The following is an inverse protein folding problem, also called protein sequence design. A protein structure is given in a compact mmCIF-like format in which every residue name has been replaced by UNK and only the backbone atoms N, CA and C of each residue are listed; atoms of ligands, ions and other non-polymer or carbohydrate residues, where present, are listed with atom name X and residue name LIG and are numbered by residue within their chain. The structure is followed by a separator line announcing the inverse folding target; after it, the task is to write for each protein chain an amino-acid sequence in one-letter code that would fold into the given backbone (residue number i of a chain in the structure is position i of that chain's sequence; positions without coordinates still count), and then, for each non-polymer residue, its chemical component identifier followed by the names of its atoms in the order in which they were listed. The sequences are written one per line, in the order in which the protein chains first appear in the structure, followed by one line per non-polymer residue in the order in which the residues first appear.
data_IF_900382061131
#
_entry.id   IF_900382061131
#
_cell.length_a   1.000
_cell.length_b   1.000
_cell.length_c   1.000
_cell.angle_alpha   90.00
_cell.angle_beta   90.00
_cell.angle_gamma   90.00
#
_symmetry.space_group_name_H-M   'P 1'
#
loop_
_entity.id
_entity.type
_entity.pdbx_description
1 polymer ?
#
# COMPACT_ATOMS: atom_id res chain seq x y z
N UNK A 1 13.93 -24.90 40.10
CA UNK A 1 14.52 -25.50 38.46
C UNK A 1 12.84 -25.94 38.48
N UNK A 2 12.60 -25.41 37.44
CA UNK A 2 11.44 -26.09 36.71
C UNK A 2 10.73 -25.44 35.43
N UNK A 3 11.14 -25.02 34.69
CA UNK A 3 11.08 -24.86 33.15
C UNK A 3 10.03 -24.94 32.68
N UNK A 4 8.74 -24.35 31.93
CA UNK A 4 7.05 -25.08 31.18
C UNK A 4 8.19 -25.43 29.54
N UNK A 5 7.62 -26.18 29.09
CA UNK A 5 7.55 -26.64 27.85
C UNK A 5 7.04 -26.11 26.85
N UNK A 6 7.27 -26.11 25.92
CA UNK A 6 6.72 -25.29 24.80
C UNK A 6 6.56 -26.17 23.66
N UNK A 7 5.17 -26.35 23.80
CA UNK A 7 4.16 -27.16 22.69
C UNK A 7 4.62 -26.96 21.17
N UNK A 8 5.55 -27.83 20.11
CA UNK A 8 5.74 -27.77 18.82
C UNK A 8 3.91 -27.98 18.16
N UNK A 9 3.67 -26.86 17.30
CA UNK A 9 2.67 -26.84 17.01
C UNK A 9 2.76 -27.15 15.25
N UNK A 10 2.23 -28.51 14.74
CA UNK A 10 2.70 -28.68 13.06
C UNK A 10 1.95 -27.80 12.17
N UNK A 11 3.02 -27.73 11.12
CA UNK A 11 2.87 -26.65 9.61
C UNK A 11 1.51 -27.32 9.15
N UNK A 12 0.77 -26.05 8.83
CA UNK A 12 -0.18 -26.04 7.93
C UNK A 12 0.10 -26.71 5.99
N UNK A 13 -0.10 -28.45 6.16
CA UNK A 13 -0.56 -28.02 4.26
C UNK A 13 -0.85 -27.16 3.66
N UNK A 14 0.18 -26.83 2.36
CA UNK A 14 -0.11 -25.84 1.48
C UNK A 14 -0.97 -26.83 0.02
N UNK A 15 -2.50 -26.51 -0.41
CA UNK A 15 -3.30 -26.83 -0.92
C UNK A 15 -2.46 -26.09 -2.57
N UNK A 16 -2.35 -26.94 -3.45
CA UNK A 16 -2.08 -27.03 -5.11
C UNK A 16 -3.17 -26.27 -5.78
N UNK A 17 -2.91 -24.95 -6.34
CA UNK A 17 -4.08 -24.41 -6.89
C UNK A 17 -3.36 -24.82 -8.23
N UNK A 18 -4.62 -25.60 -8.95
CA UNK A 18 -4.30 -26.33 -10.32
C UNK A 18 -4.34 -24.74 -11.35
N UNK A 19 -3.62 -24.26 -12.23
CA UNK A 19 -3.82 -23.07 -13.10
C UNK A 19 -4.46 -24.02 -14.57
N UNK A 20 -5.55 -23.73 -14.88
CA UNK A 20 -6.45 -24.08 -16.17
C UNK A 20 -6.01 -22.61 -17.40
N UNK A 21 -5.81 -23.16 -18.32
CA UNK A 21 -5.30 -22.15 -19.03
C UNK A 21 -6.51 -21.92 -20.60
N UNK A 22 -7.33 -21.26 -20.74
CA UNK A 22 -8.59 -21.05 -21.55
C UNK A 22 -7.66 -19.88 -22.64
N UNK A 23 -7.40 -20.36 -23.81
CA UNK A 23 -6.88 -19.51 -24.94
C UNK A 23 -8.68 -18.49 -25.47
N UNK A 24 -8.23 -17.93 -26.19
CA UNK A 24 -9.50 -17.18 -26.85
C UNK A 24 -8.94 -16.46 -27.81
N UNK A 25 -9.28 -16.89 -29.47
CA UNK A 25 -8.92 -16.33 -30.57
C UNK A 25 -9.81 -14.70 -30.95
N UNK A 26 -8.87 -14.02 -31.48
CA UNK A 26 -9.90 -12.38 -31.32
C UNK A 26 -11.05 -12.16 -32.49
N UNK A 27 -10.98 -11.20 -32.73
CA UNK A 27 -11.67 -10.35 -33.48
C UNK A 27 -11.41 -8.81 -33.86
N UNK A 28 -11.12 -7.87 -34.97
CA UNK A 28 -11.17 -6.55 -34.72
C UNK A 28 -12.41 -5.86 -34.86
N UNK A 29 -12.03 -4.68 -34.32
CA UNK A 29 -12.96 -3.83 -35.04
C UNK A 29 -12.30 -2.06 -34.80
N UNK A 30 -12.73 -1.67 -35.30
CA UNK A 30 -11.80 -0.15 -35.72
C UNK A 30 -12.95 0.40 -35.63
N UNK A 31 -13.13 1.89 -34.66
CA UNK A 31 -14.38 2.86 -35.10
C UNK A 31 -13.89 3.87 -34.15
N UNK A 32 -13.18 5.16 -34.59
CA UNK A 32 -13.03 6.39 -34.27
C UNK A 32 -14.62 7.46 -33.80
N UNK A 33 -14.48 8.44 -32.90
CA UNK A 33 -14.76 9.78 -33.03
C UNK A 33 -15.02 10.18 -31.46
N UNK A 34 -14.14 11.69 -31.59
CA UNK A 34 -14.35 12.69 -30.79
C UNK A 34 -15.59 12.91 -30.31
N UNK A 35 -15.59 13.32 -28.67
CA UNK A 35 -16.25 14.87 -28.68
C UNK A 35 -16.37 15.08 -27.30
N UNK A 36 -15.92 16.60 -27.64
CA UNK A 36 -15.81 17.31 -26.07
C UNK A 36 -16.85 17.71 -25.20
N UNK A 37 -17.17 17.86 -24.17
CA UNK A 37 -17.66 18.81 -23.49
C UNK A 37 -17.20 19.06 -21.85
N UNK A 38 -16.40 20.55 -22.17
CA UNK A 38 -16.34 21.27 -20.74
C UNK A 38 -17.42 21.18 -19.61
N UNK A 39 -17.47 21.19 -18.80
CA UNK A 39 -18.19 21.55 -17.35
C UNK A 39 -17.44 22.03 -16.21
N UNK A 40 -17.16 23.72 -16.15
CA UNK A 40 -16.78 24.08 -14.71
C UNK A 40 -18.20 23.49 -13.84
N UNK A 41 -17.87 23.51 -12.36
CA UNK A 41 -18.55 24.32 -11.49
C UNK A 41 -17.98 23.99 -9.85
N UNK A 42 -17.58 24.46 -9.12
CA UNK A 42 -17.85 25.38 -8.11
C UNK A 42 -17.11 24.34 -6.58
N UNK A 43 -16.19 25.09 -6.21
CA UNK A 43 -15.91 24.35 -4.37
C UNK A 43 -16.59 24.41 -3.65
N UNK A 44 -16.50 23.37 -3.19
CA UNK A 44 -17.14 22.85 -1.59
C UNK A 44 -15.98 22.21 -0.44
N UNK A 45 -15.34 23.01 0.09
CA UNK A 45 -14.26 23.53 1.26
C UNK A 45 -15.54 22.03 2.19
N UNK A 46 -15.44 20.69 2.33
CA UNK A 46 -15.76 19.80 3.09
C UNK A 46 -14.38 19.46 3.91
N UNK A 47 -14.23 20.17 5.49
CA UNK A 47 -13.28 19.82 6.34
C UNK A 47 -13.76 18.21 6.33
N UNK A 48 -12.50 17.24 5.63
CA UNK A 48 -12.72 16.80 6.30
C UNK A 48 -11.93 15.82 7.62
N UNK A 49 -12.21 15.35 8.72
CA UNK A 49 -11.53 14.93 9.62
C UNK A 49 -10.44 14.24 8.81
N UNK A 50 -9.16 14.97 9.64
CA UNK A 50 -7.77 14.34 9.07
C UNK A 50 -7.54 12.81 9.66
N UNK A 51 -7.96 12.33 8.28
CA UNK A 51 -7.64 10.82 8.29
C UNK A 51 -6.15 10.57 7.90
N UNK A 52 -5.30 10.39 9.35
CA UNK A 52 -4.15 10.22 9.05
C UNK A 52 -3.52 9.31 7.86
N UNK A 53 -3.95 8.84 6.72
CA UNK A 53 -3.28 8.40 5.04
C UNK A 53 -1.99 9.19 4.62
N UNK A 54 -1.53 8.36 4.77
CA UNK A 54 0.20 8.92 4.37
C UNK A 54 -0.20 9.50 3.00
N UNK A 55 0.42 10.90 2.86
CA UNK A 55 -0.05 11.71 1.54
C UNK A 55 0.73 10.83 0.65
N UNK A 56 -0.25 11.06 -0.66
CA UNK A 56 0.11 10.46 -1.52
C UNK A 56 1.29 11.70 -2.19
N UNK A 57 2.72 10.59 -2.98
CA UNK A 57 4.14 11.44 -3.09
C UNK A 57 3.04 12.72 -4.42
N UNK A 58 3.64 13.90 -4.37
CA UNK A 58 3.04 14.68 -4.77
C UNK A 58 3.74 14.46 -6.70
N UNK A 59 4.44 13.61 -6.62
CA UNK A 59 5.16 13.16 -7.82
C UNK A 59 4.82 11.47 -8.47
N UNK A 60 4.29 11.15 -9.39
CA UNK A 60 4.14 10.12 -10.22
C UNK A 60 5.31 8.91 -9.87
N UNK A 61 5.19 7.97 -9.69
CA UNK A 61 6.73 6.64 -9.86
C UNK A 61 7.72 6.68 -10.49
N UNK A 62 7.02 7.39 -11.95
CA UNK A 62 7.68 6.99 -13.85
C UNK A 62 8.60 7.80 -13.23
N UNK A 63 8.68 9.46 -12.93
CA UNK A 63 9.24 10.89 -12.88
C UNK A 63 10.28 10.95 -11.77
N UNK A 64 9.68 10.39 -10.90
CA UNK A 64 11.30 9.58 -10.37
C UNK A 64 12.30 9.34 -10.61
N UNK A 65 12.02 8.13 -11.07
CA UNK A 65 13.28 7.07 -11.44
C UNK A 65 14.48 8.20 -12.39
N UNK A 66 15.46 8.14 -12.22
CA UNK A 66 16.39 9.05 -12.89
C UNK A 66 17.59 7.72 -13.61
N UNK A 67 17.56 8.19 -14.89
CA UNK A 67 18.18 7.22 -15.84
C UNK A 67 19.49 7.76 -15.80
N UNK A 68 21.01 6.65 -15.70
CA UNK A 68 21.85 7.39 -15.63
C UNK A 68 22.81 7.38 -17.01
N UNK A 69 22.21 6.56 -18.27
CA UNK A 69 22.34 6.96 -19.23
C UNK A 69 22.17 8.30 -19.97
N UNK A 70 21.01 8.95 -19.23
CA UNK A 70 20.64 10.13 -19.58
C UNK A 70 21.63 11.08 -19.22
N UNK A 71 22.08 12.43 -19.73
CA UNK A 71 22.81 13.29 -19.37
C UNK A 71 22.79 14.29 -18.49
N UNK A 72 20.83 14.52 -18.64
CA UNK A 72 20.46 15.57 -17.58
C UNK A 72 20.21 14.74 -16.35
N UNK A 73 19.81 13.63 -15.93
CA UNK A 73 19.95 12.84 -14.68
C UNK A 73 21.16 12.59 -14.27
N UNK A 74 22.27 12.27 -15.21
CA UNK A 74 23.41 12.12 -14.54
C UNK A 74 24.03 13.18 -14.01
N UNK A 75 23.81 14.34 -14.67
CA UNK A 75 24.58 15.41 -13.96
C UNK A 75 23.06 15.98 -12.56
N UNK A 76 22.34 15.45 -12.46
CA UNK A 76 21.18 15.63 -10.84
C UNK A 76 22.05 14.93 -9.80
N UNK A 77 22.47 13.68 -10.31
CA UNK A 77 22.91 12.24 -9.79
C UNK A 77 24.48 12.67 -9.48
N UNK A 78 24.72 13.37 -9.97
CA UNK A 78 26.24 13.80 -10.06
C UNK A 78 26.19 14.98 -8.79
N UNK A 79 25.04 15.99 -8.67
CA UNK A 79 25.11 16.90 -7.60
C UNK A 79 24.39 16.30 -6.41
N UNK A 80 24.11 15.18 -6.43
CA UNK A 80 22.85 14.56 -5.28
C UNK A 80 23.96 14.76 -4.18
N UNK A 81 23.48 15.27 -3.03
CA UNK A 81 23.96 14.62 -1.68
C UNK A 81 24.16 12.95 -1.47
N UNK A 82 25.32 12.82 -0.99
CA UNK A 82 25.95 11.12 -1.00
C UNK A 82 25.01 11.04 0.55
N UNK A 83 24.67 9.85 0.83
CA UNK A 83 24.41 9.40 2.44
C UNK A 83 25.96 8.44 2.67
N UNK A 84 26.54 9.60 3.58
CA UNK A 84 28.12 8.59 4.16
C UNK A 84 27.93 7.51 4.72
N UNK A 85 29.19 6.63 5.22
CA UNK A 85 29.14 5.47 5.62
C UNK A 85 28.55 5.23 7.19
N UNK A 86 28.40 6.39 8.01
CA UNK A 86 27.61 6.24 9.37
C UNK A 86 26.04 5.92 8.92
N UNK A 87 25.49 5.68 7.57
CA UNK A 87 24.71 4.66 7.48
C UNK A 87 25.14 3.64 7.25
N UNK A 88 25.67 3.19 6.38
CA UNK A 88 26.40 1.80 5.72
C UNK A 88 27.37 2.03 4.80
N UNK A 89 28.87 1.48 5.11
CA UNK A 89 29.63 1.82 3.96
C UNK A 89 29.27 1.21 2.79
N UNK A 90 29.08 1.68 1.60
CA UNK A 90 28.96 1.30 0.78
C UNK A 90 29.68 0.79 -0.56
N UNK A 91 30.94 0.70 -0.32
CA UNK A 91 32.08 0.20 -0.93
C UNK A 91 32.64 -0.84 -0.14
N UNK A 92 32.17 -1.14 1.18
CA UNK A 92 32.53 -2.44 1.68
C UNK A 92 32.13 -3.68 1.08
N UNK A 93 33.20 -4.88 1.40
CA UNK A 93 32.37 -5.64 1.05
C UNK A 93 31.12 -6.95 2.02
N UNK A 94 30.70 -7.25 1.30
CA UNK A 94 29.60 -7.87 2.01
C UNK A 94 29.94 -8.93 3.44
N UNK A 95 29.31 -9.05 4.49
CA UNK A 95 29.67 -9.67 4.82
C UNK A 95 28.89 -11.59 4.95
N UNK A 96 29.81 -12.30 5.63
CA UNK A 96 29.26 -13.62 5.13
C UNK A 96 28.30 -14.02 6.01
N UNK A 97 27.44 -14.86 5.68
CA UNK A 97 26.05 -15.78 6.20
C UNK A 97 24.45 -15.13 5.67
N UNK A 98 23.58 -15.48 6.43
CA UNK A 98 22.42 -15.57 6.01
C UNK A 98 21.88 -13.75 6.58
N UNK A 99 21.26 -13.04 6.25
CA UNK A 99 20.48 -11.64 6.64
C UNK A 99 19.09 -11.98 7.44
N UNK A 100 19.14 -11.61 8.60
CA UNK A 100 18.31 -12.32 9.45
C UNK A 100 16.79 -11.28 9.16
N UNK A 101 15.89 -12.28 9.40
CA UNK A 101 14.35 -11.85 8.98
C UNK A 101 13.78 -11.57 7.75
N UNK A 102 14.89 -11.82 6.34
CA UNK A 102 14.49 -11.92 4.93
C UNK A 102 14.28 -12.86 4.64
N UNK A 103 13.51 -12.93 3.74
CA UNK A 103 12.72 -14.21 3.18
C UNK A 103 13.40 -14.45 1.73
N UNK A 104 13.80 -13.07 1.47
CA UNK A 104 14.29 -13.18 -0.07
C UNK A 104 15.95 -12.55 -0.09
N UNK A 105 16.40 -13.02 0.99
CA UNK A 105 18.25 -13.19 1.55
C UNK A 105 18.99 -12.38 0.45
N UNK A 106 18.88 -13.45 -0.54
CA UNK A 106 19.82 -13.16 -2.09
C UNK A 106 19.50 -11.82 -2.68
N UNK A 107 18.16 -11.14 -2.67
CA UNK A 107 18.41 -9.80 -3.26
C UNK A 107 18.80 -8.59 -2.89
N UNK A 108 19.65 -9.02 -1.68
CA UNK A 108 19.58 -8.33 -0.40
C UNK A 108 21.38 -8.16 -0.05
N UNK A 109 22.43 -7.35 -0.30
CA UNK A 109 23.88 -7.10 0.86
C UNK A 109 23.71 -7.41 2.16
N UNK A 110 24.70 -7.99 2.84
CA UNK A 110 24.50 -8.32 4.26
C UNK A 110 25.70 -7.38 4.50
N UNK A 111 25.48 -6.07 5.29
CA UNK A 111 26.52 -4.87 5.47
C UNK A 111 26.22 -4.70 6.63
N UNK A 112 27.74 -4.13 7.27
CA UNK A 112 27.78 -3.65 8.63
C UNK A 112 27.20 -2.51 8.83
N UNK A 113 26.01 -1.95 9.09
CA UNK A 113 25.18 -0.90 9.69
C UNK A 113 26.08 -0.34 10.38
N UNK A 114 26.68 1.24 10.36
CA UNK A 114 27.51 2.04 11.22
C UNK A 114 26.21 2.98 12.36
N UNK A 115 26.52 4.01 12.62
CA UNK A 115 26.45 4.30 14.07
C UNK A 115 24.99 5.19 13.71
N UNK A 116 24.65 5.78 12.99
CA UNK A 116 23.09 6.52 12.74
C UNK A 116 21.64 5.38 12.66
N UNK A 117 22.23 4.25 11.97
CA UNK A 117 21.25 2.76 12.17
C UNK A 117 21.09 2.33 13.49
N UNK A 118 21.65 2.83 15.09
CA UNK A 118 22.19 2.18 15.96
C UNK A 118 21.59 3.19 16.90
N UNK A 119 21.85 4.69 16.67
CA UNK A 119 21.47 6.08 17.54
C UNK A 119 20.05 6.24 17.96
N UNK A 120 19.81 6.46 19.11
CA UNK A 120 18.56 6.61 19.53
C UNK A 120 18.39 8.05 20.40
N UNK A 121 19.37 8.66 20.05
CA UNK A 121 19.85 10.28 20.84
C UNK A 121 18.97 11.05 20.56
N UNK A 122 18.69 11.11 19.27
CA UNK A 122 17.59 12.80 18.62
C UNK A 122 16.56 11.96 18.41
N UNK A 123 15.66 12.30 19.44
CA UNK A 123 14.15 12.78 19.15
C UNK A 123 13.84 12.93 17.91
N UNK A 124 13.97 13.79 17.71
CA UNK A 124 13.20 14.03 16.33
C UNK A 124 13.45 13.58 15.21
N UNK A 125 13.67 12.46 15.31
CA UNK A 125 14.43 11.38 14.39
C UNK A 125 13.09 10.06 14.40
N UNK A 126 12.35 10.38 15.69
CA UNK A 126 11.79 9.18 15.54
C UNK A 126 9.91 9.63 15.80
N UNK A 127 9.75 9.81 14.68
CA UNK A 127 8.01 10.61 14.32
C UNK A 127 7.20 9.43 15.30
N UNK A 128 5.60 9.82 15.72
CA UNK A 128 4.77 8.86 15.92
C UNK A 128 4.03 8.53 14.66
N UNK A 129 3.75 9.62 13.79
CA UNK A 129 3.38 9.98 12.49
C UNK A 129 3.95 9.60 11.31
N UNK A 130 5.27 8.97 10.22
CA UNK A 130 6.28 8.97 9.48
C UNK A 130 5.69 9.12 8.22
N UNK A 131 6.32 9.94 7.55
CA UNK A 131 5.97 9.88 6.05
C UNK A 131 6.74 8.93 5.39
N UNK A 132 5.99 8.50 4.75
CA UNK A 132 6.60 7.25 3.32
C UNK A 132 6.94 7.52 2.64
N UNK A 133 7.94 8.20 1.54
CA UNK A 133 7.95 7.48 0.19
C UNK A 133 8.50 6.22 0.10
N UNK A 134 8.15 5.84 -1.11
CA UNK A 134 8.25 4.16 -1.55
C UNK A 134 10.11 4.38 -2.00
N UNK A 135 10.34 3.30 -2.50
CA UNK A 135 11.61 3.05 -2.96
C UNK A 135 10.49 3.24 -4.74
N UNK A 136 12.00 3.78 -5.23
CA UNK A 136 12.08 3.56 -6.51
C UNK A 136 13.19 3.05 -7.48
N UNK A 137 13.26 2.22 -8.75
CA UNK A 137 14.87 1.76 -9.15
C UNK A 137 15.14 2.67 -9.43
N UNK A 138 16.38 2.41 -9.26
CA UNK A 138 18.02 3.16 -9.23
C UNK A 138 18.21 4.10 -7.73
N UNK A 139 19.70 3.94 -7.63
CA UNK A 139 20.11 4.26 -6.51
C UNK A 139 19.58 6.05 -5.88
N UNK A 140 19.35 6.90 -6.93
CA UNK A 140 18.75 8.14 -6.87
C UNK A 140 17.23 8.46 -7.15
N UNK A 141 16.80 9.22 -6.74
CA UNK A 141 15.71 9.75 -6.79
C UNK A 141 15.37 11.15 -7.16
N UNK A 142 14.52 11.44 -8.21
CA UNK A 142 13.85 12.68 -8.47
C UNK A 142 13.16 12.89 -7.43
N UNK A 143 12.79 14.64 -6.55
CA UNK A 143 11.89 15.07 -6.21
C UNK A 143 10.95 15.78 -6.60
N UNK A 144 10.25 16.88 -6.09
CA UNK A 144 9.21 17.61 -6.38
C UNK A 144 9.78 18.64 -6.81
N UNK A 145 10.92 19.43 -5.95
CA UNK A 145 11.49 20.19 -6.18
C UNK A 145 12.40 20.22 -7.44
N UNK A 146 12.68 19.30 -8.69
CA UNK A 146 13.48 18.55 -9.14
C UNK A 146 14.95 18.19 -8.59
N UNK A 147 15.49 18.63 -8.01
CA UNK A 147 16.38 17.65 -6.92
C UNK A 147 16.65 16.41 -7.15
N UNK A 148 17.88 15.58 -6.76
CA UNK A 148 17.82 14.00 -6.74
C UNK A 148 18.39 13.80 -5.26
N UNK A 149 17.67 12.66 -4.98
CA UNK A 149 18.11 12.39 -3.41
C UNK A 149 19.10 11.06 -3.74
N UNK A 150 19.66 10.63 -2.43
CA UNK A 150 20.28 9.20 -2.33
C UNK A 150 19.46 8.29 -1.32
N UNK A 151 18.45 7.52 -2.20
CA UNK A 151 17.53 6.44 -1.35
C UNK A 151 18.39 5.67 -0.11
N UNK A 152 19.37 5.38 0.17
CA UNK A 152 20.50 5.10 1.21
C UNK A 152 19.88 5.73 2.24
N UNK A 153 19.39 7.40 2.42
CA UNK A 153 18.79 7.60 3.60
C UNK A 153 17.25 6.87 4.27
N UNK A 154 16.53 6.06 2.71
CA UNK A 154 15.48 5.52 3.40
C UNK A 154 15.53 3.92 4.09
N UNK A 155 16.53 3.51 4.07
CA UNK A 155 17.10 2.24 4.34
C UNK A 155 17.08 2.01 6.14
N UNK A 156 17.00 3.00 6.65
CA UNK A 156 17.39 3.28 7.79
C UNK A 156 15.54 3.93 8.51
N UNK A 157 14.88 3.35 8.71
CA UNK A 157 13.81 4.34 9.58
C UNK A 157 13.50 3.78 11.07
N UNK A 158 13.98 5.02 11.51
CA UNK A 158 13.38 5.16 12.77
C UNK A 158 12.01 5.79 12.97
N UNK A 159 11.21 5.27 14.01
CA UNK A 159 9.63 5.48 14.14
C UNK A 159 10.08 5.22 16.17
N UNK A 160 8.72 5.85 16.48
CA UNK A 160 8.18 6.10 17.73
C UNK A 160 6.62 4.85 17.53
N UNK A 161 6.43 4.77 18.56
CA UNK A 161 5.31 3.08 18.85
C UNK A 161 4.39 3.99 19.83
N UNK A 162 2.69 3.56 19.60
CA UNK A 162 2.04 3.66 20.29
C UNK A 162 1.86 3.60 21.50
N UNK A 163 3.25 3.34 22.23
CA UNK A 163 3.15 3.19 23.72
C UNK A 163 4.68 4.21 24.26
N UNK A 164 5.25 5.17 22.74
CA UNK A 164 6.11 5.67 23.34
C UNK A 164 7.37 5.33 22.86
N UNK A 165 7.85 3.87 22.64
CA UNK A 165 8.95 3.51 22.44
C UNK A 165 9.53 3.61 21.48
N UNK A 166 10.94 4.12 21.14
CA UNK A 166 11.49 4.32 19.74
C UNK A 166 12.39 2.76 19.33
N UNK A 167 11.90 2.80 18.01
CA UNK A 167 12.46 1.64 17.02
C UNK A 167 13.06 2.12 15.93
N UNK A 168 14.33 1.42 15.96
CA UNK A 168 15.11 1.52 14.14
C UNK A 168 14.94 0.43 13.77
N UNK A 169 14.81 0.54 12.68
CA UNK A 169 14.24 -0.42 11.35
C UNK A 169 15.58 -0.43 10.33
N UNK A 170 16.72 -1.15 10.28
CA UNK A 170 18.25 -0.97 9.37
C UNK A 170 17.36 -2.29 7.97
N UNK A 171 17.18 -1.57 7.45
CA UNK A 171 16.71 -2.42 6.08
C UNK A 171 17.67 -2.89 5.05
N UNK A 172 18.40 -3.88 4.64
CA UNK A 172 19.48 -4.15 3.89
C UNK A 172 19.23 -3.39 2.30
N UNK A 173 20.60 -2.81 1.94
CA UNK A 173 20.24 -2.30 0.52
C UNK A 173 20.39 -3.61 -0.59
N UNK A 174 19.78 -3.55 -1.70
CA UNK A 174 19.68 -4.45 -2.47
C UNK A 174 20.87 -4.69 -2.82
N UNK A 175 21.15 -5.61 -3.55
CA UNK A 175 22.36 -6.08 -4.77
C UNK A 175 22.73 -4.96 -5.88
N UNK A 176 21.32 -4.93 -6.58
CA UNK A 176 20.71 -4.17 -7.37
C UNK A 176 19.96 -2.85 -7.38
N UNK A 177 20.12 -2.03 -7.49
CA UNK A 177 19.24 -0.76 -6.84
C UNK A 177 17.99 -0.75 -8.18
N UNK A 178 18.53 -1.67 -9.38
CA UNK A 178 17.64 -1.55 -10.61
C UNK A 178 16.56 -2.88 -10.39
N UNK A 179 16.73 -3.43 -9.63
CA UNK A 179 16.50 -4.69 -9.58
C UNK A 179 14.66 -4.57 -9.26
N UNK A 180 13.36 -4.97 -9.78
CA UNK A 180 12.60 -4.22 -9.28
C UNK A 180 11.54 -5.17 -8.18
N UNK A 181 12.53 -6.68 -7.97
CA UNK A 181 11.86 -7.58 -7.43
C UNK A 181 12.06 -7.17 -5.53
N UNK A 182 13.81 -6.68 -5.49
CA UNK A 182 14.17 -6.44 -4.67
C UNK A 182 13.49 -4.72 -3.67
N UNK A 183 13.19 -4.27 -4.98
CA UNK A 183 12.58 -2.51 -4.99
C UNK A 183 11.50 -2.74 -4.14
N UNK A 184 10.61 -3.74 -4.86
CA UNK A 184 9.56 -4.00 -4.22
C UNK A 184 9.10 -5.19 -2.81
N UNK A 185 10.09 -5.42 -2.63
CA UNK A 185 10.44 -6.57 -1.09
C UNK A 185 10.76 -5.07 0.11
N UNK A 186 11.06 -4.57 -0.82
CA UNK A 186 11.57 -2.93 0.41
C UNK A 186 10.54 -2.56 0.76
N UNK A 187 10.20 -2.36 -0.23
CA UNK A 187 8.63 -1.44 0.22
C UNK A 187 7.36 -1.89 0.91
N UNK A 188 7.21 -3.26 0.44
CA UNK A 188 6.34 -4.27 1.41
C UNK A 188 7.08 -4.27 2.61
N UNK A 189 8.54 -4.19 3.02
CA UNK A 189 9.07 -4.65 3.77
C UNK A 189 9.02 -3.13 5.14
N UNK A 190 9.04 -2.02 4.63
CA UNK A 190 9.03 -0.79 5.09
C UNK A 190 7.28 -0.41 5.46
N UNK A 191 6.09 -0.91 5.00
CA UNK A 191 4.92 -0.29 4.98
C UNK A 191 4.31 -1.27 5.95
N UNK A 192 4.70 -2.60 6.30
CA UNK A 192 4.55 -3.62 7.05
C UNK A 192 5.53 -3.18 8.80
N UNK A 193 7.06 -1.84 8.67
CA UNK A 193 6.92 -1.58 9.63
C UNK A 193 6.99 -1.20 10.72
N UNK A 194 6.51 -0.05 9.43
CA UNK A 194 5.43 1.40 10.03
C UNK A 194 4.26 1.17 10.47
N UNK A 195 3.23 0.28 9.95
CA UNK A 195 1.92 -0.32 10.45
C UNK A 195 2.23 -1.15 11.37
N UNK A 196 3.06 -1.57 11.69
CA UNK A 196 3.06 -3.02 12.84
C UNK A 196 3.18 -1.87 13.96
N UNK A 197 4.14 -0.73 13.82
CA UNK A 197 5.18 0.10 15.35
C UNK A 197 3.93 1.30 15.10
N UNK A 198 3.12 1.83 14.14
CA UNK A 198 2.68 3.22 14.30
C UNK A 198 0.95 3.06 13.89
N UNK A 199 -0.08 3.86 14.27
CA UNK A 199 -1.29 3.96 14.05
C UNK A 199 -1.16 4.39 12.88
N UNK A 200 -0.09 4.83 11.68
CA UNK A 200 -0.30 5.61 10.30
C UNK A 200 -1.27 4.19 9.62
N UNK A 201 -2.03 4.74 9.34
CA UNK A 201 -2.52 4.24 7.70
C UNK A 201 -2.20 4.46 6.21
N UNK A 202 -1.62 3.45 5.36
CA UNK A 202 -1.43 4.05 4.27
C UNK A 202 -2.60 4.17 3.01
N UNK A 203 -3.76 3.98 3.78
CA UNK A 203 -5.17 3.75 3.03
C UNK A 203 -5.99 4.25 3.74
N UNK A 204 -6.58 5.31 3.47
CA UNK A 204 -7.92 6.22 3.73
C UNK A 204 -9.26 4.54 4.13
N UNK A 205 -9.38 4.55 5.45
CA UNK A 205 -9.98 3.23 5.96
C UNK A 205 -11.52 3.38 5.46
N UNK A 206 -12.17 2.95 4.10
CA UNK A 206 -12.94 2.51 3.65
C UNK A 206 -13.79 2.08 4.83
N UNK A 207 -15.27 3.19 4.53
CA UNK A 207 -16.75 2.96 5.31
C UNK A 207 -16.92 1.41 4.95
N UNK A 208 -17.19 0.92 5.98
CA UNK A 208 -17.93 -0.27 6.01
C UNK A 208 -19.45 -0.17 5.65
N UNK A 209 -19.53 -1.25 4.22
CA UNK A 209 -21.54 -1.39 3.61
C UNK A 209 -21.99 -1.54 4.65
N UNK A 210 -23.65 -0.79 4.95
CA UNK A 210 -24.28 -0.46 6.07
C UNK A 210 -25.85 -1.19 5.36
N UNK A 211 -26.60 -1.46 6.35
CA UNK A 211 -27.47 -2.51 5.95
C UNK A 211 -28.37 -1.77 5.14
N UNK A 212 -28.69 -0.27 4.63
CA UNK A 212 -29.09 0.03 3.79
C UNK A 212 -28.81 -0.47 2.43
N UNK A 213 -27.36 -0.04 2.22
CA UNK A 213 -26.54 -0.62 0.85
C UNK A 213 -26.91 -1.92 0.87
N UNK A 214 -26.18 -3.08 1.85
CA UNK A 214 -26.54 -4.31 1.75
C UNK A 214 -27.92 -4.61 1.64
N UNK A 215 -29.38 -3.81 1.56
CA UNK A 215 -30.51 -4.47 1.10
C UNK A 215 -30.59 -3.48 -0.38
N UNK A 216 -30.18 -3.06 -0.80
CA UNK A 216 -30.08 -2.24 -1.90
C UNK A 216 -29.18 -3.16 -2.85
N UNK A 217 -28.38 -3.47 -2.72
CA UNK A 217 -27.04 -5.25 -3.22
C UNK A 217 -28.21 -6.11 -3.83
N UNK A 218 -29.19 -6.45 -2.82
CA UNK A 218 -30.03 -7.85 -2.49
C UNK A 218 -30.82 -7.60 -3.32
N UNK A 219 -31.29 -6.43 -3.41
CA UNK A 219 -32.63 -6.14 -4.45
C UNK A 219 -31.99 -6.01 -5.90
N UNK A 220 -30.77 -5.72 -6.42
CA UNK A 220 -30.17 -5.12 -7.52
C UNK A 220 -28.96 -6.60 -8.12
N UNK A 221 -28.95 -7.72 -7.39
CA UNK A 221 -28.85 -9.13 -7.82
C UNK A 221 -29.25 -9.66 -7.69
N UNK A 222 -29.36 -11.00 -9.09
CA UNK A 222 -29.70 -12.16 -9.22
C UNK A 222 -28.99 -13.31 -9.11
N UNK A 223 -29.01 -14.27 -8.16
CA UNK A 223 -28.42 -15.28 -7.60
C UNK A 223 -27.13 -15.05 -7.33
N UNK A 224 -26.48 -13.29 -6.72
CA UNK A 224 -25.36 -13.02 -6.33
C UNK A 224 -24.94 -12.16 -7.20
N UNK A 225 -25.09 -11.78 -8.30
CA UNK A 225 -24.65 -11.33 -9.58
C UNK A 225 -25.37 -10.43 -10.05
N UNK A 226 -25.14 -8.88 -10.97
CA UNK A 226 -25.46 -7.70 -11.37
C UNK A 226 -25.98 -8.29 -12.02
N UNK A 227 -27.29 -8.23 -12.24
CA UNK A 227 -28.63 -8.20 -13.47
C UNK A 227 -28.04 -7.34 -14.64
N UNK A 228 -27.71 -6.45 -14.52
CA UNK A 228 -27.45 -5.57 -15.80
C UNK A 228 -25.78 -5.18 -16.10
N UNK A 229 -25.32 -6.27 -15.38
CA UNK A 229 -23.04 -5.94 -15.44
C UNK A 229 -23.05 -5.14 -13.97
N UNK A 230 -21.69 -5.33 -14.04
CA UNK A 230 -20.97 -4.14 -13.17
C UNK A 230 -21.03 -3.12 -13.47
N UNK A 231 -20.82 -2.49 -14.75
CA UNK A 231 -20.78 -0.79 -15.04
C UNK A 231 -22.30 -0.48 -14.51
N UNK A 232 -23.03 -0.70 -14.46
CA UNK A 232 -24.14 -0.70 -14.67
C UNK A 232 -24.95 -0.43 -12.76
N UNK A 233 -24.65 -1.45 -12.46
CA UNK A 233 -24.60 -1.87 -10.92
C UNK A 233 -24.00 -0.54 -9.95
N UNK A 234 -22.57 -0.49 -10.11
CA UNK A 234 -21.90 0.99 -9.54
C UNK A 234 -22.35 2.03 -9.33
N UNK A 235 -22.87 2.38 -11.07
CA UNK A 235 -23.17 3.33 -11.20
C UNK A 235 -24.47 3.56 -10.31
N UNK A 236 -25.48 3.14 -10.51
CA UNK A 236 -26.57 3.12 -9.47
C UNK A 236 -26.77 3.04 -8.21
N UNK A 237 -25.93 2.18 -7.98
CA UNK A 237 -25.50 2.27 -6.15
C UNK A 237 -24.73 3.43 -5.93
N UNK A 238 -23.55 4.04 -6.83
CA UNK A 238 -23.30 5.66 -6.25
C UNK A 238 -23.96 6.33 -6.25
N UNK A 239 -25.37 6.84 -7.88
CA UNK A 239 -26.34 7.23 -7.71
C UNK A 239 -26.98 7.43 -6.41
N UNK A 240 -27.21 6.39 -6.05
CA UNK A 240 -28.14 6.20 -4.75
C UNK A 240 -27.80 6.72 -3.83
N UNK A 241 -26.48 6.02 -3.28
CA UNK A 241 -25.53 6.49 -1.74
C UNK A 241 -24.54 7.39 -2.26
N UNK A 242 -23.83 7.70 -3.20
CA UNK A 242 -22.31 8.73 -2.84
C UNK A 242 -22.50 10.27 -2.70
N UNK A 243 -21.60 10.97 -1.47
CA UNK A 243 -22.35 11.78 -1.53
C UNK A 243 -23.41 12.33 -0.52
N UNK A 244 -24.41 10.86 -0.23
CA UNK A 244 -25.72 10.91 0.80
C UNK A 244 -25.39 11.02 1.93
N UNK A 245 -26.40 11.80 3.01
CA UNK A 245 -26.19 11.17 4.56
C UNK A 245 -27.04 10.26 4.61
N UNK A 246 -26.90 9.03 5.13
CA UNK A 246 -27.60 7.49 5.28
C UNK A 246 -27.81 7.91 6.98
N UNK A 247 -29.43 7.42 7.24
CA UNK A 247 -28.91 7.12 9.17
C UNK A 247 -28.28 6.32 9.47
N UNK A 248 -28.01 6.35 10.52
CA UNK A 248 -27.10 5.56 11.86
C UNK A 248 -25.67 5.36 10.84
N UNK A 249 -24.85 6.44 9.73
CA UNK A 249 -23.68 6.37 9.38
C UNK A 249 -22.81 7.95 10.08
N UNK A 250 -21.71 8.21 10.38
CA UNK A 250 -21.28 9.64 10.21
C UNK A 250 -20.50 9.60 9.12
N UNK A 251 -21.04 11.10 8.64
CA UNK A 251 -20.52 11.79 7.32
C UNK A 251 -21.02 11.19 5.91
N UNK A 252 -21.48 11.69 4.83
CA UNK A 252 -21.84 11.08 3.46
C UNK A 252 -21.25 10.13 3.77
N UNK A 253 -21.57 8.96 2.38
CA UNK A 253 -21.21 7.81 2.00
C UNK A 253 -20.29 7.99 0.79
N UNK A 254 -19.38 7.30 0.96
CA UNK A 254 -18.28 7.74 -0.07
C UNK A 254 -18.53 6.75 -1.57
N UNK A 255 -18.09 7.34 -2.85
CA UNK A 255 -17.72 6.74 -3.88
C UNK A 255 -17.69 5.19 -3.99
N UNK A 256 -18.07 4.13 -4.02
CA UNK A 256 -17.74 2.99 -4.51
C UNK A 256 -17.37 2.37 -5.50
N UNK A 257 -16.01 1.67 -6.18
CA UNK A 257 -16.07 1.32 -7.12
C UNK A 257 -16.18 -0.03 -7.20
N UNK A 258 -16.38 -0.74 -8.43
CA UNK A 258 -16.33 -1.80 -8.75
C UNK A 258 -16.01 -2.84 -8.30
N UNK A 259 -14.07 -2.73 -8.01
CA UNK A 259 -13.60 -3.49 -6.66
C UNK A 259 -13.93 -4.05 -5.35
N UNK A 260 -14.70 -3.12 -4.65
CA UNK A 260 -15.43 -2.38 -3.96
C UNK A 260 -16.61 -3.51 -3.37
N UNK A 261 -17.33 -3.23 -4.54
CA UNK A 261 -18.58 -3.77 -5.05
C UNK A 261 -18.55 -5.33 -5.16
N UNK A 262 -17.77 -5.84 -5.96
CA UNK A 262 -17.20 -7.18 -6.41
C UNK A 262 -16.90 -8.07 -4.98
N UNK A 263 -16.14 -7.03 -4.04
CA UNK A 263 -15.39 -7.66 -3.17
C UNK A 263 -16.41 -7.81 -1.40
N UNK A 264 -17.29 -7.23 -1.49
CA UNK A 264 -18.47 -7.32 -0.50
C UNK A 264 -19.65 -8.25 -0.86
N UNK A 265 -19.65 -8.31 -2.26
CA UNK A 265 -20.88 -9.48 -2.57
C UNK A 265 -19.85 -10.59 -3.01
N UNK A 266 -17.97 -10.62 -3.29
CA UNK A 266 -17.88 -12.09 -3.40
C UNK A 266 -17.57 -12.47 -1.83
N UNK A 267 -17.70 -11.82 -0.66
CA UNK A 267 -17.31 -12.24 0.30
C UNK A 267 -18.55 -12.63 1.28
N UNK A 268 -19.61 -12.90 0.81
CA UNK A 268 -20.95 -12.83 0.71
C UNK A 268 -21.91 -13.50 0.16
N UNK A 269 -21.36 -13.63 -1.10
CA UNK A 269 -22.08 -13.95 -2.44
C UNK A 269 -23.12 -15.25 -2.32
N UNK A 270 -22.40 -15.95 -1.67
CA UNK A 270 -23.29 -17.49 -1.96
C UNK A 270 -24.07 -17.93 -1.07
N UNK A 271 -23.73 -17.21 0.62
CA UNK A 271 -24.44 -17.34 1.56
C UNK A 271 -25.37 -16.68 1.85
N UNK A 272 -25.49 -15.58 0.83
CA UNK A 272 -26.38 -14.08 1.35
C UNK A 272 -27.00 -13.99 0.45
N UNK A 273 -26.01 -13.41 -0.59
CA UNK A 273 -26.58 -12.74 -1.83
C UNK A 273 -27.25 -13.37 -2.77
N UNK A 274 -27.03 -14.60 -2.40
CA UNK A 274 -27.26 -15.27 -3.67
C UNK A 274 -28.20 -16.40 -3.65
N UNK A 275 -29.02 -16.07 -2.55
CA UNK A 275 -30.14 -16.71 -1.72
C UNK A 275 -31.17 -15.37 -1.28
N UNK A 276 -30.82 -13.60 -1.99
CA UNK A 276 -31.74 -13.06 -1.56
C UNK A 276 -31.40 -12.76 -0.14
N UNK A 277 -30.54 -13.11 0.38
CA UNK A 277 -30.28 -12.54 2.33
C UNK A 277 -29.52 -11.17 2.33
N UNK A 278 -29.42 -10.45 3.40
CA UNK A 278 -29.04 -9.54 3.63
C UNK A 278 -27.57 -9.67 5.10
N UNK A 279 -26.69 -9.55 4.79
CA UNK A 279 -25.39 -10.37 5.69
C UNK A 279 -25.57 -9.53 6.66
N UNK A 280 -25.59 -10.02 8.38
CA UNK A 280 -25.60 -9.58 9.56
C UNK A 280 -24.30 -9.45 9.79
N UNK A 281 -23.41 -8.55 9.67
CA UNK A 281 -22.48 -8.27 10.45
C UNK A 281 -22.68 -8.13 11.86
N UNK A 282 -21.59 -9.52 12.46
CA UNK A 282 -21.59 -9.86 14.37
C UNK A 282 -21.47 -8.61 14.20
N UNK A 283 -21.86 -8.26 15.61
CA UNK A 283 -21.70 -6.71 16.66
C UNK A 283 -20.46 -6.73 17.25
N UNK A 284 -19.22 -6.20 16.88
CA UNK A 284 -18.37 -5.96 18.17
C UNK A 284 -18.44 -6.05 19.17
N UNK A 285 -18.79 -6.92 19.87
CA UNK A 285 -18.24 -7.06 21.19
C UNK A 285 -16.93 -6.39 21.48
N UNK A 286 -16.97 -5.16 22.24
CA UNK A 286 -15.88 -3.95 22.60
C UNK A 286 -15.26 -5.21 23.88
N UNK A 287 -14.44 -5.69 23.72
CA UNK A 287 -13.35 -5.85 24.61
C UNK A 287 -12.49 -5.13 25.00
#
# INVERSE_FOLDING_TARGET
DLEPELLRTSPRNTSKRQKVIHSVPGEHSDCTKEQDNAIDEADSDDESVQQTSIAQPAMKRSERILDFTNAEHAKLIAAAPKVGSNYYDSDADDLPGPIKGISKSHLFRNVAWGAYAKDKSNDADFPSHPSFRQFVPGRFERLADGTAADQKAKLVIKLTDTDGKKHIYANPPPRDWNNQEAITALNKRTVQQIRRTTEVQFRARVPEYIDAERKWLVANLTAGKPTNGWKRLVADFNNHFAGKAVPGTTGSRPVRTQSSLSKEVGRFGAEFYGKGLVPVLAKKVKK
#
